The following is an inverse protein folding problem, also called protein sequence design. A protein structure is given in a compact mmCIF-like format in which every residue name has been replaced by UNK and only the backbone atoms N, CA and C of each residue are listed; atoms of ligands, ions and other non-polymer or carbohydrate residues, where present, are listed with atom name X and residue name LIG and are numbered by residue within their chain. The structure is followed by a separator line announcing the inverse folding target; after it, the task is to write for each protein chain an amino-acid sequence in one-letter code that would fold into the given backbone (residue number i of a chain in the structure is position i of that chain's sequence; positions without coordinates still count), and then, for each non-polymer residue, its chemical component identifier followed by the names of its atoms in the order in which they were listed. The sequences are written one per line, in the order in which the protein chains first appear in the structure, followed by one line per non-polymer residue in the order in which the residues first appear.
data_IF_277376055963
#
_entry.id   IF_277376055963
#
_cell.length_a   1.000
_cell.length_b   1.000
_cell.length_c   1.000
_cell.angle_alpha   90.00
_cell.angle_beta   90.00
_cell.angle_gamma   90.00
#
_symmetry.space_group_name_H-M   'P 1'
#
loop_
_entity.id
_entity.type
_entity.pdbx_description
1 polymer ?
#
# COMPACT_ATOMS: atom_id res chain seq x y z
N UNK A 1 -4.27 -6.75 23.61
CA UNK A 1 -5.10 -6.96 22.41
C UNK A 1 -5.51 -5.90 21.67
N UNK A 2 -5.13 -5.67 20.47
CA UNK A 2 -5.83 -4.52 19.79
C UNK A 2 -6.97 -4.90 18.37
N UNK A 3 -8.55 -4.62 18.74
CA UNK A 3 -9.72 -4.40 18.26
C UNK A 3 -9.51 -3.08 17.03
N UNK A 4 -9.02 -2.75 16.80
CA UNK A 4 -9.07 -1.37 16.25
C UNK A 4 -8.72 -1.71 14.95
N UNK A 5 -9.68 -1.64 13.84
CA UNK A 5 -9.48 -1.30 12.24
C UNK A 5 -9.13 -0.15 12.09
N UNK A 6 -7.66 0.18 12.04
CA UNK A 6 -7.32 1.33 10.96
C UNK A 6 -7.15 1.39 9.85
N UNK A 7 -7.65 2.53 8.61
CA UNK A 7 -7.67 2.67 7.84
C UNK A 7 -6.62 3.75 7.22
N UNK A 8 -5.75 3.96 6.31
CA UNK A 8 -5.09 4.78 5.79
C UNK A 8 -4.52 4.89 4.32
N UNK A 9 -5.16 5.67 3.50
CA UNK A 9 -4.89 6.38 2.26
C UNK A 9 -3.34 6.45 2.25
N UNK A 10 -2.95 5.64 1.59
CA UNK A 10 -1.38 5.95 0.99
C UNK A 10 -0.99 6.83 0.07
N UNK A 11 -2.35 6.51 -0.74
CA UNK A 11 -2.40 7.51 -2.56
C UNK A 11 -3.82 7.49 -2.71
N UNK A 12 -4.26 8.54 -2.99
CA UNK A 12 -5.32 8.53 -4.04
C UNK A 12 -5.54 9.32 -5.42
N UNK A 13 -4.47 9.43 -6.00
CA UNK A 13 -3.90 9.80 -7.25
C UNK A 13 -4.50 8.87 -8.34
N UNK A 14 -3.99 9.45 -9.64
CA UNK A 14 -4.67 8.40 -10.77
C UNK A 14 -3.70 7.72 -11.78
N UNK A 15 -3.75 7.20 -12.74
CA UNK A 15 -2.15 7.18 -13.32
C UNK A 15 -1.82 8.11 -13.58
N UNK A 16 -2.09 9.16 -13.41
CA UNK A 16 -0.90 10.46 -14.01
C UNK A 16 0.13 10.76 -12.62
N UNK A 17 1.47 10.77 -12.63
CA UNK A 17 2.54 10.87 -11.33
C UNK A 17 2.19 12.26 -11.26
N UNK A 18 1.75 12.30 -10.18
CA UNK A 18 2.27 13.82 -9.56
C UNK A 18 2.70 13.67 -8.15
N UNK A 19 3.38 14.67 -7.79
CA UNK A 19 4.16 14.73 -6.43
C UNK A 19 3.57 14.56 -5.41
N UNK A 20 2.47 15.22 -5.64
CA UNK A 20 1.48 15.48 -4.12
C UNK A 20 0.57 14.09 -3.91
N UNK A 21 0.63 13.30 -4.70
CA UNK A 21 -0.33 12.27 -4.90
C UNK A 21 0.13 10.97 -5.53
N UNK A 22 0.47 10.34 -4.09
CA UNK A 22 0.87 8.52 -5.01
C UNK A 22 -0.25 7.86 -5.73
N UNK A 23 -0.04 6.82 -6.35
CA UNK A 23 -0.70 6.11 -7.04
C UNK A 23 -2.07 5.49 -5.82
N UNK A 24 -2.93 4.88 -6.20
CA UNK A 24 -4.35 4.11 -5.11
C UNK A 24 -3.61 3.55 -4.62
N UNK A 25 -4.09 3.14 -2.79
CA UNK A 25 -3.11 2.36 -2.25
C UNK A 25 -3.55 2.69 -0.79
N UNK A 26 -4.62 1.65 -0.65
CA UNK A 26 -5.08 1.60 1.07
C UNK A 26 -4.62 0.39 1.80
N UNK A 27 -4.31 1.09 3.15
CA UNK A 27 -3.46 0.14 4.03
C UNK A 27 -4.52 -0.25 4.99
N UNK A 28 -4.60 -1.29 5.23
CA UNK A 28 -5.91 -1.64 5.83
C UNK A 28 -5.15 -2.58 7.41
N UNK A 29 -5.40 -2.03 8.44
CA UNK A 29 -4.61 -2.96 9.57
C UNK A 29 -5.96 -3.15 10.52
N UNK A 30 -5.64 -4.22 10.99
CA UNK A 30 -6.79 -4.95 11.72
C UNK A 30 -6.16 -6.26 12.92
N UNK A 31 -6.32 -5.92 14.03
CA UNK A 31 -5.51 -6.53 15.17
C UNK A 31 -4.07 -6.40 14.58
N UNK A 32 -3.40 -8.00 13.97
CA UNK A 32 -2.27 -7.97 13.75
C UNK A 32 -1.89 -8.07 12.34
N UNK A 33 -2.95 -8.03 11.18
CA UNK A 33 -2.62 -8.00 10.06
C UNK A 33 -2.98 -6.80 9.36
N UNK A 34 -1.98 -7.02 8.51
CA UNK A 34 -1.69 -5.61 7.36
C UNK A 34 -2.08 -6.15 6.30
N UNK A 35 -3.31 -5.36 5.87
CA UNK A 35 -3.47 -5.96 4.39
C UNK A 35 -3.05 -4.74 3.42
N UNK A 36 -2.45 -4.78 1.89
CA UNK A 36 -2.53 -3.25 1.12
C UNK A 36 -4.02 -3.80 0.19
N UNK A 37 -4.80 -3.10 0.02
CA UNK A 37 -5.75 -2.36 -0.95
C UNK A 37 -5.01 -1.63 -1.82
N UNK A 38 -5.20 -2.58 -3.12
CA UNK A 38 -4.28 -1.78 -4.31
C UNK A 38 -2.90 -1.11 -4.34
N UNK A 39 -1.92 -1.34 -5.14
CA UNK A 39 -0.30 -1.12 -5.04
C UNK A 39 -0.09 -0.19 -5.80
N UNK A 40 -0.57 0.98 -5.92
CA UNK A 40 -0.37 1.79 -6.74
C UNK A 40 1.41 2.70 -6.45
N UNK A 41 1.72 3.06 -7.89
CA UNK A 41 3.19 3.56 -7.73
C UNK A 41 3.40 4.60 -6.67
N UNK A 42 4.28 4.22 -6.07
CA UNK A 42 4.93 4.88 -4.45
C UNK A 42 4.40 4.07 -3.12
N UNK A 43 3.29 2.87 -3.29
CA UNK A 43 3.13 2.13 -2.31
C UNK A 43 3.96 2.02 -1.08
N UNK A 44 5.09 1.71 -1.65
CA UNK A 44 6.50 1.01 -0.85
C UNK A 44 6.82 2.23 0.23
N UNK A 45 7.19 3.73 -0.70
CA UNK A 45 7.75 4.31 -0.30
C UNK A 45 6.39 5.60 1.17
N UNK A 46 5.19 5.33 0.73
CA UNK A 46 4.26 5.64 1.25
C UNK A 46 4.20 4.64 2.78
N UNK A 47 4.13 3.45 2.97
CA UNK A 47 4.14 2.62 4.20
C UNK A 47 5.79 2.49 4.71
N UNK A 48 6.72 3.14 3.98
CA UNK A 48 7.52 3.69 4.98
C UNK A 48 7.63 4.55 5.57
N UNK A 49 6.82 5.32 5.31
CA UNK A 49 6.65 7.14 5.95
C UNK A 49 5.17 6.87 6.90
N UNK A 50 4.75 5.47 7.63
CA UNK A 50 4.29 5.08 8.25
C UNK A 50 5.05 3.82 9.80
N UNK A 51 4.15 4.20 10.56
CA UNK A 51 4.46 3.14 11.53
C UNK A 51 5.03 1.42 11.59
N UNK A 52 4.24 1.26 10.02
CA UNK A 52 4.22 -0.08 9.59
C UNK A 52 5.27 -0.43 9.01
N UNK A 53 5.68 -1.53 9.45
CA UNK A 53 7.15 -1.98 8.45
C UNK A 53 6.52 -2.72 7.08
N UNK A 54 7.02 -2.77 6.58
CA UNK A 54 7.24 -2.32 4.86
C UNK A 54 7.09 -4.31 5.01
N UNK A 55 7.32 -5.05 5.87
CA UNK A 55 7.56 -6.94 5.63
C UNK A 55 6.27 -7.07 6.34
N UNK A 56 5.40 -6.17 7.29
CA UNK A 56 4.19 -6.26 7.64
C UNK A 56 3.34 -6.57 6.84
N UNK A 57 3.35 -6.22 6.09
CA UNK A 57 2.34 -6.15 4.88
C UNK A 57 2.36 -7.24 3.71
N UNK A 58 1.81 -8.37 4.62
CA UNK A 58 1.59 -9.93 3.80
C UNK A 58 0.50 -10.26 2.13
N UNK A 59 -0.48 -9.14 2.31
CA UNK A 59 -1.43 -9.71 1.51
C UNK A 59 -1.47 -8.32 0.62
N UNK A 60 -1.88 -8.45 -0.57
CA UNK A 60 -2.22 -7.44 -1.65
C UNK A 60 -3.94 -7.57 -2.21
N UNK A 61 -4.93 -6.89 -2.07
CA UNK A 61 -5.88 -7.26 -2.79
C UNK A 61 -5.92 -6.13 -3.95
N UNK A 62 -6.16 -6.43 -5.17
CA UNK A 62 -6.71 -5.91 -5.82
C UNK A 62 -7.93 -5.76 -6.35
N UNK A 63 -8.37 -4.17 -7.00
CA UNK A 63 -9.74 -4.01 -6.69
C UNK A 63 -10.14 -4.31 -8.37
N UNK A 64 -9.01 -4.10 -8.99
CA UNK A 64 -9.09 -4.79 -10.83
C UNK A 64 -7.63 -4.12 -10.84
N UNK A 65 -7.84 -4.75 -12.66
CA UNK A 65 -6.30 -4.80 -13.10
C UNK A 65 -5.83 -4.03 -13.73
N UNK A 66 -6.65 -2.42 -13.45
CA UNK A 66 -5.84 -1.55 -14.42
C UNK A 66 -4.39 -1.39 -13.49
N UNK A 67 -3.09 -1.40 -14.43
CA UNK A 67 -2.13 -1.03 -14.30
C UNK A 67 -1.69 -0.20 -13.28
N UNK A 68 -2.24 1.20 -12.68
CA UNK A 68 -1.85 1.67 -11.47
C UNK A 68 -2.69 1.55 -10.19
N UNK A 69 -2.81 0.30 -10.25
CA UNK A 69 -3.20 -0.44 -9.21
C UNK A 69 -2.70 -1.60 -9.00
N UNK A 70 -1.63 -1.72 -9.60
CA UNK A 70 -0.66 -2.73 -9.61
C UNK A 70 0.57 -2.37 -9.29
N UNK A 71 1.00 -1.30 -10.20
CA UNK A 71 2.46 -0.91 -11.02
C UNK A 71 3.43 -0.93 -9.62
N UNK A 72 2.76 -0.88 -8.18
CA UNK A 72 4.12 -0.47 -7.36
C UNK A 72 4.38 -2.49 -6.49
N UNK A 73 3.70 -3.05 -7.17
CA UNK A 73 3.98 -4.54 -6.73
C UNK A 73 5.20 -5.23 -6.68
N UNK A 74 5.91 -4.92 -7.40
CA UNK A 74 7.29 -5.16 -7.53
C UNK A 74 8.30 -4.46 -6.62
N UNK A 75 7.70 -3.34 -6.80
CA UNK A 75 8.83 -2.34 -6.01
C UNK A 75 8.23 -2.72 -4.53
N UNK A 76 7.12 -2.48 -4.03
CA UNK A 76 6.68 -3.30 -2.39
C UNK A 76 7.68 -4.45 -2.02
N UNK A 77 7.25 -5.58 -3.19
CA UNK A 77 8.02 -6.95 -2.94
C UNK A 77 9.72 -7.26 -2.75
N UNK A 78 10.14 -6.48 -3.87
CA UNK A 78 11.65 -5.84 -3.62
C UNK A 78 12.02 -5.59 -2.69
N UNK A 79 11.47 -4.40 -2.23
CA UNK A 79 11.51 -3.80 -1.01
C UNK A 79 11.37 -4.58 -0.01
N UNK A 80 10.47 -5.27 0.44
CA UNK A 80 9.88 -6.00 1.41
C UNK A 80 11.22 -7.61 1.32
N UNK A 81 11.58 -7.90 0.20
CA UNK A 81 12.82 -8.44 0.71
C UNK A 81 14.06 -8.04 1.40
N UNK A 82 14.47 -6.74 0.69
CA UNK A 82 15.33 -6.48 1.61
C UNK A 82 15.54 -6.90 3.10
#
# INVERSE_FOLDING_TARGET
MNDVLSITLLGTGTPVPLIERMGCSILVQAGDESILIDCGRGAAQRINQTETHIKAVTTVLLTHLHYDHYIGVPDLWLTGWL
#
